data_IF_031302253014
#
_entry.id   IF_031302253014
#
_cell.length_a   1.000
_cell.length_b   1.000
_cell.length_c   1.000
_cell.angle_alpha   90.00
_cell.angle_beta   90.00
_cell.angle_gamma   90.00
#
_symmetry.space_group_name_H-M   'P 1'
#
loop_
_entity.id
_entity.type
_entity.pdbx_description
1 polymer ?
#
# COMPACT_ATOMS: atom_id res chain seq x y z
N UNK A 1 3.68 -3.52 14.89
CA UNK A 1 5.28 -3.56 15.23
C UNK A 1 4.43 -5.28 15.09
N UNK A 2 5.57 -6.05 13.88
CA UNK A 2 5.37 -7.24 13.59
C UNK A 2 6.62 -7.98 13.92
N UNK A 3 7.06 -8.96 14.62
CA UNK A 3 8.49 -9.56 14.59
C UNK A 3 8.08 -11.00 14.42
N UNK A 4 8.62 -11.49 13.49
CA UNK A 4 8.72 -13.01 12.99
C UNK A 4 7.13 -13.59 12.54
N UNK A 5 6.16 -12.47 12.32
CA UNK A 5 5.30 -12.72 11.32
C UNK A 5 4.16 -12.87 13.08
N UNK A 6 4.35 -12.68 14.14
CA UNK A 6 3.26 -12.67 15.33
C UNK A 6 3.63 -10.50 15.77
N UNK A 7 2.41 -10.21 15.95
CA UNK A 7 2.06 -8.72 16.48
C UNK A 7 2.72 -8.40 17.58
N UNK A 8 3.32 -8.04 18.04
CA UNK A 8 4.54 -7.45 19.09
C UNK A 8 3.49 -6.70 19.92
N UNK A 9 3.55 -5.32 19.05
CA UNK A 9 2.66 -3.81 19.77
C UNK A 9 2.11 -3.29 18.77
N UNK A 10 1.00 -2.19 18.83
CA UNK A 10 0.69 -1.45 17.74
C UNK A 10 1.31 -0.24 17.88
N UNK A 11 1.92 1.05 17.17
CA UNK A 11 2.47 2.04 17.14
C UNK A 11 1.63 2.97 16.32
N UNK A 12 0.79 4.05 17.24
CA UNK A 12 0.33 4.90 16.16
C UNK A 12 0.81 6.15 16.31
N UNK A 13 1.34 6.37 15.28
CA UNK A 13 2.09 7.76 14.99
C UNK A 13 1.21 8.66 14.48
N UNK A 14 0.78 10.04 15.37
CA UNK A 14 0.17 11.04 15.27
C UNK A 14 0.50 12.38 15.03
N UNK A 15 0.03 13.15 14.02
CA UNK A 15 0.31 14.36 13.64
C UNK A 15 -0.91 14.93 13.85
N UNK A 16 -1.11 16.59 14.36
CA UNK A 16 -1.92 17.27 14.98
C UNK A 16 -2.20 18.23 13.62
N UNK A 17 -3.36 17.56 13.71
CA UNK A 17 -4.36 18.29 12.39
C UNK A 17 -4.31 19.76 12.82
N UNK A 18 -4.53 20.45 11.56
CA UNK A 18 -4.48 21.79 11.65
C UNK A 18 -6.15 22.05 12.09
N UNK A 19 -6.09 23.61 12.42
CA UNK A 19 -7.81 24.12 12.83
C UNK A 19 -9.26 24.01 11.59
N UNK A 20 -8.02 24.14 10.22
CA UNK A 20 -8.84 24.28 8.86
C UNK A 20 -9.14 22.73 8.64
N UNK A 21 -8.21 21.83 8.75
CA UNK A 21 -8.03 20.67 8.43
C UNK A 21 -9.98 19.80 9.22
N UNK A 22 -9.43 20.38 10.65
CA UNK A 22 -10.83 20.10 11.51
C UNK A 22 -12.10 20.65 11.17
N UNK A 23 -12.17 21.80 10.72
CA UNK A 23 -13.69 22.44 10.38
C UNK A 23 -13.75 22.04 9.20
N UNK A 24 -12.66 21.43 8.19
CA UNK A 24 -13.31 21.18 7.05
C UNK A 24 -13.84 19.69 6.84
N UNK A 25 -13.05 18.44 7.78
CA UNK A 25 -13.93 17.20 7.99
C UNK A 25 -15.21 17.37 9.41
N UNK A 26 -15.07 18.09 10.32
CA UNK A 26 -15.98 18.31 11.65
C UNK A 26 -17.50 17.71 11.10
N UNK A 27 -17.63 18.16 9.72
CA UNK A 27 -19.29 18.13 9.62
C UNK A 27 -19.52 16.46 9.10
N UNK A 28 -18.39 15.90 8.62
CA UNK A 28 -18.33 14.75 7.91
C UNK A 28 -18.68 13.72 8.98
N UNK A 29 -17.61 13.86 10.29
CA UNK A 29 -17.61 12.96 11.34
C UNK A 29 -18.99 13.10 12.22
N UNK A 30 -19.31 14.02 12.00
CA UNK A 30 -20.91 14.22 12.87
C UNK A 30 -21.88 13.37 12.14
N UNK A 31 -22.18 13.71 10.97
CA UNK A 31 -22.93 12.86 10.30
C UNK A 31 -22.22 11.16 9.81
N UNK A 32 -21.17 10.68 10.30
CA UNK A 32 -20.64 9.19 10.49
C UNK A 32 -21.20 8.83 11.93
N UNK A 33 -20.53 9.67 12.99
CA UNK A 33 -21.44 9.24 13.98
C UNK A 33 -23.12 9.45 14.28
N UNK A 34 -23.94 10.20 13.32
CA UNK A 34 -25.49 10.50 13.43
C UNK A 34 -25.48 9.24 13.42
N UNK A 35 -25.19 8.03 12.44
CA UNK A 35 -25.45 7.08 11.40
C UNK A 35 -26.27 7.74 10.24
N UNK A 36 -26.47 9.10 9.61
CA UNK A 36 -27.37 9.45 8.68
C UNK A 36 -26.35 9.66 7.37
N UNK A 37 -24.92 9.23 6.97
CA UNK A 37 -24.20 9.14 6.11
C UNK A 37 -24.37 7.79 5.24
N UNK A 38 -24.28 8.05 3.63
CA UNK A 38 -23.94 6.79 2.89
C UNK A 38 -22.26 6.56 2.90
N UNK A 39 -21.94 7.44 3.17
CA UNK A 39 -19.93 7.16 3.55
C UNK A 39 -18.98 6.38 4.41
N UNK A 40 -18.27 5.87 4.58
CA UNK A 40 -17.57 5.15 5.78
C UNK A 40 -16.12 4.98 5.55
N UNK A 41 -15.55 5.06 6.19
CA UNK A 41 -13.93 4.87 6.23
C UNK A 41 -13.50 3.83 6.29
N UNK A 42 -12.90 3.50 5.28
CA UNK A 42 -11.84 2.10 5.10
C UNK A 42 -10.27 2.15 4.37
N UNK A 43 -9.67 1.62 5.24
CA UNK A 43 -8.22 1.64 5.29
C UNK A 43 -7.58 3.03 4.88
N UNK A 44 -8.41 4.48 5.82
CA UNK A 44 -7.98 5.97 5.58
C UNK A 44 -8.48 6.47 4.80
N UNK A 45 -9.74 5.77 3.87
CA UNK A 45 -10.42 6.08 2.97
C UNK A 45 -12.04 6.62 3.24
N UNK A 46 -12.54 7.54 2.83
CA UNK A 46 -13.55 8.02 2.48
C UNK A 46 -14.67 7.35 1.75
N UNK A 47 -15.10 6.48 1.27
CA UNK A 47 -16.00 5.77 0.47
C UNK A 47 -17.04 5.47 0.91
N UNK A 48 -18.25 5.83 -0.63
CA UNK A 48 -19.63 5.03 -0.32
C UNK A 48 -19.99 3.63 0.74
N UNK A 49 -20.88 3.44 0.51
CA UNK A 49 -21.27 2.55 1.66
C UNK A 49 -22.06 1.58 0.90
N UNK A 50 -22.14 1.76 -0.55
CA UNK A 50 -22.91 0.38 -1.56
C UNK A 50 -21.42 0.12 -2.63
N UNK A 51 -21.47 -0.75 -3.26
CA UNK A 51 -20.80 -1.17 -3.97
C UNK A 51 -20.05 -0.86 -5.18
N UNK A 52 -20.09 0.88 -5.54
CA UNK A 52 -19.46 1.74 -5.92
C UNK A 52 -18.01 2.00 -4.71
N UNK A 53 -18.83 1.63 -3.56
CA UNK A 53 -16.93 2.21 -2.67
C UNK A 53 -16.51 0.78 -2.54
N UNK A 54 -16.58 0.02 -3.04
CA UNK A 54 -15.86 -1.11 -3.20
C UNK A 54 -14.54 -0.71 -4.59
N UNK A 55 -14.64 -0.13 -5.33
CA UNK A 55 -14.09 0.43 -6.11
C UNK A 55 -12.51 1.20 -5.64
N UNK A 56 -12.65 1.80 -4.99
CA UNK A 56 -11.42 2.72 -4.34
C UNK A 56 -10.39 1.23 -3.82
N UNK A 57 -11.48 0.22 -2.98
CA UNK A 57 -10.76 -1.11 -2.12
C UNK A 57 -9.78 -2.21 -3.13
N UNK A 58 -10.69 -2.20 -4.78
CA UNK A 58 -9.95 -2.81 -5.18
C UNK A 58 -8.62 -3.40 -5.72
N UNK A 59 -8.42 -4.96 -5.85
CA UNK A 59 -6.72 -5.10 -6.07
C UNK A 59 -6.58 -4.73 -7.56
N UNK A 60 -5.38 -3.94 -7.72
CA UNK A 60 -4.92 -3.23 -8.96
C UNK A 60 -4.89 -4.77 -10.20
N UNK A 61 -5.00 -5.90 -10.22
CA UNK A 61 -4.87 -7.03 -10.60
C UNK A 61 -6.73 -6.84 -11.44
N UNK A 62 -7.32 -7.03 -10.63
CA UNK A 62 -9.20 -6.67 -10.68
C UNK A 62 -9.37 -5.17 -11.69
N UNK A 63 -8.85 -4.09 -11.38
CA UNK A 63 -8.86 -3.21 -11.97
C UNK A 63 -8.05 -3.52 -13.35
N UNK A 64 -7.24 -3.71 -13.59
CA UNK A 64 -6.62 -4.13 -14.93
C UNK A 64 -7.31 -5.06 -15.65
N UNK A 65 -7.70 -6.27 -14.97
CA UNK A 65 -8.47 -7.34 -15.16
C UNK A 65 -9.64 -6.51 -16.59
N UNK A 66 -10.90 -5.40 -15.41
CA UNK A 66 -11.19 -5.26 -15.83
C UNK A 66 -11.46 -4.19 -17.02
N UNK A 67 -10.37 -3.45 -17.08
CA UNK A 67 -10.24 -2.82 -18.32
C UNK A 67 -9.70 -3.64 -19.64
N UNK A 68 -9.39 -4.84 -19.44
CA UNK A 68 -8.43 -5.53 -20.32
C UNK A 68 -9.92 -6.46 -20.81
N UNK A 69 -11.04 -6.63 -20.16
CA UNK A 69 -11.54 -7.04 -20.35
C UNK A 69 -13.30 -6.37 -21.22
N UNK A 70 -13.20 -4.76 -20.78
CA UNK A 70 -13.66 -4.16 -21.64
C UNK A 70 -13.53 -4.26 -22.84
N UNK A 71 -12.13 -3.76 -22.78
CA UNK A 71 -11.48 -3.84 -23.80
C UNK A 71 -11.17 -4.44 -25.27
N UNK A 72 -11.86 -5.43 -24.65
CA UNK A 72 -12.06 -7.27 -25.23
C UNK A 72 -13.35 -7.27 -26.07
N UNK A 73 -14.71 -6.91 -24.89
CA UNK A 73 -15.50 -6.86 -24.89
C UNK A 73 -15.74 -5.65 -26.55
N UNK A 74 -15.44 -4.68 -26.07
CA UNK A 74 -15.57 -3.46 -27.63
C UNK A 74 -15.19 -4.24 -28.76
N UNK A 75 -13.82 -4.69 -28.53
CA UNK A 75 -13.07 -5.56 -29.81
C UNK A 75 -14.24 -6.48 -30.74
N UNK A 76 -14.84 -7.11 -29.60
CA UNK A 76 -15.64 -8.23 -29.58
C UNK A 76 -16.58 -7.71 -30.91
N UNK A 77 -17.30 -6.80 -30.60
CA UNK A 77 -18.07 -5.97 -30.72
C UNK A 77 -18.08 -5.27 -32.08
N UNK A 78 -16.66 -4.76 -32.52
CA UNK A 78 -16.39 -4.10 -33.68
C UNK A 78 -16.58 -5.31 -34.68
N UNK A 79 -15.60 -6.49 -33.93
CA UNK A 79 -15.89 -7.98 -35.44
C UNK A 79 -16.94 -8.37 -35.80
N UNK A 80 -18.07 -8.43 -34.88
CA UNK A 80 -19.36 -8.56 -35.02
C UNK A 80 -20.14 -7.54 -36.08
N UNK A 81 -19.57 -6.03 -35.95
CA UNK A 81 -20.21 -4.96 -36.82
C UNK A 81 -19.45 -5.77 -38.33
N UNK A 82 -18.32 -5.89 -38.89
CA UNK A 82 -17.21 -6.41 -39.50
C UNK A 82 -18.04 -7.71 -40.20
N UNK A 83 -19.50 -8.88 -39.49
CA UNK A 83 -19.47 -9.81 -39.51
C UNK A 83 -17.96 -10.76 -40.05
N UNK A 84 -16.86 -10.57 -39.26
CA UNK A 84 -15.95 -11.57 -39.06
C UNK A 84 -15.88 -12.90 -38.73
N UNK A 85 -14.94 -14.19 -39.37
CA UNK A 85 -15.27 -14.97 -38.96
C UNK A 85 -14.88 -15.61 -37.90
N UNK A 86 -15.60 -16.97 -37.55
CA UNK A 86 -15.74 -16.97 -35.78
C UNK A 86 -14.08 -17.47 -35.25
N UNK A 87 -12.64 -17.68 -36.35
CA UNK A 87 -11.42 -18.39 -35.73
C UNK A 87 -11.04 -16.88 -35.82
N UNK A 88 -11.20 -15.31 -36.12
CA UNK A 88 -10.77 -13.80 -35.36
C UNK A 88 -11.12 -13.99 -34.59
N UNK A 89 -12.31 -13.86 -33.93
CA UNK A 89 -12.46 -14.23 -32.33
C UNK A 89 -11.50 -14.96 -31.45
N UNK A 90 -11.07 -16.64 -31.70
CA UNK A 90 -10.37 -16.83 -30.99
C UNK A 90 -9.00 -16.53 -31.17
N UNK A 91 -8.11 -15.79 -32.53
CA UNK A 91 -7.28 -15.67 -32.36
C UNK A 91 -7.33 -14.08 -31.56
N UNK A 92 -7.94 -13.30 -31.51
CA UNK A 92 -7.70 -12.03 -30.89
C UNK A 92 -8.17 -12.25 -29.52
N UNK A 93 -8.93 -13.00 -29.36
CA UNK A 93 -9.43 -13.60 -27.71
C UNK A 93 -7.78 -14.09 -26.99
N UNK A 94 -7.27 -14.93 -28.06
CA UNK A 94 -6.24 -15.75 -27.49
C UNK A 94 -5.31 -14.48 -27.62
N UNK A 95 -4.62 -13.67 -28.12
CA UNK A 95 -3.97 -12.49 -28.16
C UNK A 95 -4.37 -11.61 -26.88
N UNK A 96 -5.61 -11.04 -26.19
CA UNK A 96 -5.65 -10.23 -25.46
C UNK A 96 -5.45 -11.13 -24.44
N UNK A 97 -5.68 -12.11 -23.75
CA UNK A 97 -5.11 -12.95 -23.06
C UNK A 97 -3.86 -13.43 -22.26
N UNK A 98 -3.10 -13.81 -23.65
CA UNK A 98 -1.33 -13.00 -23.91
C UNK A 98 -0.89 -11.98 -23.71
N UNK A 99 -1.34 -10.72 -23.70
CA UNK A 99 -1.47 -9.65 -23.25
C UNK A 99 -1.70 -9.37 -21.80
N UNK A 100 -3.05 -9.71 -21.42
CA UNK A 100 -3.43 -9.13 -20.04
C UNK A 100 -2.02 -10.37 -18.92
N UNK A 101 -1.68 -11.49 -19.36
CA UNK A 101 -0.88 -12.06 -18.67
C UNK A 101 0.60 -11.27 -18.90
N UNK A 102 0.82 -10.72 -20.17
CA UNK A 102 1.51 -10.37 -19.88
C UNK A 102 2.02 -8.71 -18.89
N UNK A 103 1.10 -7.71 -19.27
CA UNK A 103 0.66 -7.02 -18.62
C UNK A 103 0.38 -7.17 -16.75
N UNK A 104 -0.19 -8.31 -16.15
CA UNK A 104 -0.11 -8.62 -14.82
C UNK A 104 1.30 -9.27 -14.71
N UNK A 105 2.10 -9.58 -15.37
CA UNK A 105 3.09 -10.13 -14.90
C UNK A 105 4.54 -8.87 -14.92
N UNK A 106 4.49 -7.88 -15.92
CA UNK A 106 5.46 -6.96 -16.28
C UNK A 106 5.24 -5.31 -15.48
N UNK A 107 3.75 -5.25 -15.08
CA UNK A 107 3.40 -4.15 -14.47
C UNK A 107 2.87 -4.71 -13.29
N UNK A 108 1.60 -5.61 -12.88
CA UNK A 108 1.05 -5.33 -12.10
C UNK A 108 1.43 -6.06 -10.93
N UNK A 109 2.15 -7.22 -10.78
CA UNK A 109 2.56 -8.01 -10.08
C UNK A 109 3.99 -7.34 -9.29
N UNK A 110 5.39 -6.48 -9.93
CA UNK A 110 6.23 -5.99 -9.01
C UNK A 110 5.74 -4.74 -8.98
N UNK A 111 4.36 -3.59 -8.87
CA UNK A 111 3.47 -2.75 -8.05
C UNK A 111 3.56 -3.36 -6.58
N UNK A 112 2.76 -4.70 -6.43
CA UNK A 112 2.31 -5.38 -5.50
C UNK A 112 3.01 -5.60 -4.63
N UNK A 113 4.48 -6.40 -5.29
CA UNK A 113 5.67 -6.51 -4.47
C UNK A 113 6.06 -5.12 -3.66
N UNK A 114 6.54 -4.20 -4.24
CA UNK A 114 7.11 -2.73 -4.13
C UNK A 114 5.63 -2.58 -2.64
N UNK A 115 4.40 -2.44 -2.84
CA UNK A 115 3.85 -2.04 -1.98
C UNK A 115 3.75 -3.16 -0.97
N UNK A 116 4.01 -4.30 -0.90
CA UNK A 116 3.92 -4.99 0.09
C UNK A 116 5.14 -5.41 0.95
N UNK A 117 6.11 -4.82 0.43
CA UNK A 117 7.58 -4.80 0.67
C UNK A 117 7.46 -3.34 1.95
N UNK A 118 7.04 -2.26 1.03
CA UNK A 118 7.28 -0.78 1.96
C UNK A 118 6.04 -0.92 3.03
N UNK A 119 5.15 -1.77 3.06
CA UNK A 119 4.05 -1.98 4.24
C UNK A 119 4.88 -3.18 5.68
N UNK A 120 5.92 -3.77 5.36
CA UNK A 120 6.67 -4.74 6.14
C UNK A 120 7.38 -4.01 6.66
N UNK A 121 8.44 -2.48 5.42
CA UNK A 121 9.06 -1.58 6.56
C UNK A 121 8.21 -1.12 7.47
N UNK A 122 7.26 -0.62 6.80
CA UNK A 122 6.64 0.62 7.38
C UNK A 122 6.19 -0.02 8.64
N UNK A 123 5.86 -1.44 8.87
CA UNK A 123 5.31 -2.17 10.54
C UNK A 123 6.50 -2.52 10.87
N UNK A 124 7.44 -2.54 10.44
CA UNK A 124 8.68 -2.74 11.41
C UNK A 124 8.51 -4.20 11.57
N UNK A 125 8.34 -4.85 10.68
CA UNK A 125 8.37 -6.67 10.27
C UNK A 125 9.69 -6.34 9.90
N UNK A 126 10.22 -5.78 8.69
CA UNK A 126 11.49 -5.80 8.39
C UNK A 126 12.13 -4.74 8.32
N UNK A 127 13.48 -4.73 8.44
CA UNK A 127 14.13 -2.86 8.33
C UNK A 127 15.06 -2.71 7.07
N UNK A 128 14.93 -3.74 5.84
CA UNK A 128 15.33 -4.36 4.66
C UNK A 128 14.58 -4.63 3.22
N UNK A 129 14.70 -4.27 2.13
CA UNK A 129 13.91 -4.81 0.73
C UNK A 129 14.77 -6.01 0.14
N UNK A 130 13.87 -6.93 -0.27
CA UNK A 130 14.36 -7.62 -1.34
C UNK A 130 14.66 -7.13 -2.53
N UNK A 131 16.14 -7.04 -3.39
CA UNK A 131 16.38 -6.24 -3.95
C UNK A 131 15.47 -6.51 -5.39
N UNK A 132 14.76 -5.62 -5.96
CA UNK A 132 14.57 -5.98 -7.50
C UNK A 132 14.91 -5.79 -8.22
N UNK A 133 15.47 -7.19 -9.78
CA UNK A 133 16.23 -6.97 -10.29
C UNK A 133 15.71 -6.13 -11.61
N UNK A 134 15.45 -4.94 -10.86
CA UNK A 134 14.81 -3.77 -12.13
C UNK A 134 15.52 -1.85 -11.58
N UNK A 135 15.69 -1.47 -13.10
CA UNK A 135 16.55 0.25 -12.55
C UNK A 135 15.55 1.21 -12.56
N UNK A 136 14.27 0.72 -12.76
CA UNK A 136 13.55 1.81 -12.80
C UNK A 136 12.65 2.55 -12.60
N UNK A 137 11.82 3.38 -12.03
CA UNK A 137 10.94 4.16 -11.01
C UNK A 137 10.57 2.82 -10.01
N UNK A 138 10.20 1.72 -9.78
CA UNK A 138 9.42 0.63 -9.14
C UNK A 138 10.96 0.45 -8.20
N UNK A 139 11.57 -0.29 -9.18
CA UNK A 139 13.20 -0.46 -8.63
C UNK A 139 14.13 0.53 -7.38
N UNK A 140 13.65 1.94 -7.79
CA UNK A 140 14.04 3.47 -7.15
C UNK A 140 13.78 3.76 -6.21
N UNK A 141 11.77 3.39 -5.75
CA UNK A 141 11.34 3.28 -4.87
C UNK A 141 11.13 2.42 -4.03
N UNK A 142 11.54 1.06 -4.24
CA UNK A 142 11.61 0.11 -3.65
C UNK A 142 12.80 0.21 -2.74
N UNK A 143 14.07 0.94 -3.19
CA UNK A 143 15.52 1.45 -2.76
C UNK A 143 15.38 1.91 -1.72
N UNK A 144 14.66 3.02 -2.60
CA UNK A 144 14.36 4.72 -1.54
C UNK A 144 13.78 4.15 -0.12
N UNK A 145 12.43 2.98 0.24
CA UNK A 145 12.37 3.04 0.95
C UNK A 145 12.77 1.60 2.31
N UNK A 146 13.95 1.01 0.98
CA UNK A 146 14.86 0.13 2.10
C UNK A 146 15.43 0.93 2.82
N UNK A 147 16.62 1.92 2.01
CA UNK A 147 17.29 2.86 3.21
C UNK A 147 16.58 3.65 3.98
N UNK A 148 15.35 3.62 3.91
CA UNK A 148 14.44 4.80 4.76
C UNK A 148 13.96 3.68 6.10
N UNK A 149 14.05 2.37 5.87
CA UNK A 149 14.03 1.12 6.53
C UNK A 149 15.69 0.97 7.65
N UNK A 150 16.11 1.40 6.92
CA UNK A 150 17.50 1.19 7.53
C UNK A 150 17.76 2.37 8.26
N UNK A 151 17.37 3.25 7.72
CA UNK A 151 17.94 5.05 8.55
C UNK A 151 17.19 4.83 9.88
N UNK A 152 15.57 4.04 9.79
CA UNK A 152 14.72 4.08 11.17
C UNK A 152 15.43 3.10 12.43
N UNK A 153 15.97 1.67 11.79
CA UNK A 153 16.62 1.08 12.45
C UNK A 153 17.99 2.06 13.17
N UNK A 154 18.63 2.08 12.32
CA UNK A 154 19.82 3.29 12.69
C UNK A 154 19.69 4.19 14.00
N UNK A 155 18.50 4.66 14.09
CA UNK A 155 17.78 6.07 14.60
C UNK A 155 17.28 5.11 15.82
N UNK A 156 16.61 4.12 15.89
CA UNK A 156 16.38 3.56 16.89
C UNK A 156 17.54 2.95 17.81
N UNK A 157 18.70 2.43 17.44
CA UNK A 157 19.86 1.63 18.00
C UNK A 157 20.52 2.67 18.82
N UNK A 158 20.50 4.12 17.96
CA UNK A 158 20.88 5.35 18.78
C UNK A 158 20.25 6.20 19.72
N UNK A 159 19.10 5.83 20.16
CA UNK A 159 18.78 6.47 20.88
C UNK A 159 18.47 5.27 22.03
N UNK A 160 18.60 3.67 21.70
CA UNK A 160 18.51 3.01 22.91
C UNK A 160 20.16 3.01 23.17
N UNK A 161 21.32 2.99 22.47
CA UNK A 161 22.53 3.88 23.25
C UNK A 161 22.76 4.42 24.04
N UNK A 162 21.96 6.03 23.86
CA UNK A 162 21.93 7.01 24.74
C UNK A 162 21.63 6.74 25.85
N UNK A 163 20.46 5.92 25.97
CA UNK A 163 19.65 5.87 27.07
C UNK A 163 20.11 4.86 27.89
N UNK A 164 20.81 3.82 27.41
CA UNK A 164 21.74 3.24 28.52
C UNK A 164 22.75 3.94 28.91
N UNK A 165 23.81 4.86 28.10
CA UNK A 165 24.18 5.37 28.92
C UNK A 165 23.99 6.60 30.05
N UNK A 166 22.97 7.38 29.86
CA UNK A 166 21.96 7.86 30.70
C UNK A 166 21.86 7.19 32.17
N UNK A 167 21.30 5.81 31.89
CA UNK A 167 20.81 4.66 32.59
C UNK A 167 22.49 4.36 33.77
N UNK A 168 23.33 4.54 32.99
CA UNK A 168 24.65 3.72 33.75
C UNK A 168 25.06 5.22 34.24
N UNK A 169 25.09 6.12 33.40
CA UNK A 169 25.35 7.48 34.58
C UNK A 169 25.14 7.21 35.51
N UNK A 170 23.81 7.45 35.62
CA UNK A 170 22.67 7.77 36.81
C UNK A 170 23.01 6.89 37.77
N UNK A 171 23.03 5.43 37.75
CA UNK A 171 23.61 4.11 38.65
C UNK A 171 24.91 4.64 39.41
N UNK A 172 25.49 4.98 38.51
CA UNK A 172 27.29 5.49 39.11
C UNK A 172 27.14 7.16 40.04
N UNK A 173 26.38 7.89 39.76
CA UNK A 173 26.07 9.00 40.82
C UNK A 173 25.16 8.43 41.93
N UNK A 174 24.52 7.38 41.75
CA UNK A 174 23.80 7.02 43.09
C UNK A 174 24.56 6.25 44.03
N UNK A 175 25.40 5.40 43.33
CA UNK A 175 26.05 4.31 44.02
C UNK A 175 26.92 5.83 44.77
N UNK A 176 27.57 6.66 43.98
CA UNK A 176 28.41 7.48 44.44
C UNK A 176 28.47 8.25 46.17
N UNK A 177 26.58 8.27 45.80
CA UNK A 177 25.82 8.98 47.12
C UNK A 177 25.57 7.93 48.09
N UNK A 178 25.89 6.80 48.27
CA UNK A 178 25.89 6.04 49.56
C UNK A 178 26.84 5.68 50.11
#
# INVERSE_FOLDING_TARGET
MVREGKIRGYMSIRTRATDEEIAAVEPLYKALNAGRTSKRIHKGLVVRKGWLGKLPSLPLRWRARGVMTLMFILLAAMLWFVAAPVVTYILCALVVLLASACFEWQIVRPIENVACQALKVATGERNSVEHLKRSDELGLTLRAVGQLGLMCRWLINDVSSQVSSVRNGSETLAKRHR
#
